data_IF_263481329826
#
_entry.id   IF_263481329826
#
_cell.length_a   1.000
_cell.length_b   1.000
_cell.length_c   1.000
_cell.angle_alpha   90.00
_cell.angle_beta   90.00
_cell.angle_gamma   90.00
#
_symmetry.space_group_name_H-M   'P 1'
#
loop_
_entity.id
_entity.type
_entity.pdbx_description
1 polymer ?
#
# COMPACT_ATOMS: atom_id res chain seq x y z
N UNK A 1 -4.69 -18.09 -13.29
CA UNK A 1 -3.69 -17.92 -12.18
C UNK A 1 -3.03 -19.51 -12.27
N UNK A 2 -1.87 -19.36 -11.41
CA UNK A 2 -1.64 -20.53 -10.94
C UNK A 2 -1.87 -21.88 -9.53
N UNK A 3 -3.09 -22.86 -9.34
CA UNK A 3 -3.42 -23.10 -8.43
C UNK A 3 -1.80 -24.02 -7.92
N UNK A 4 -1.94 -23.25 -6.64
CA UNK A 4 -0.67 -24.17 -5.74
C UNK A 4 -1.58 -25.44 -5.39
N UNK A 5 -0.88 -26.46 -5.12
CA UNK A 5 -1.48 -27.56 -4.23
C UNK A 5 -0.35 -28.08 -3.42
N UNK A 6 -0.63 -29.01 -2.79
CA UNK A 6 -0.31 -29.43 -1.32
C UNK A 6 1.36 -29.76 -2.14
N UNK A 7 1.82 -30.47 -3.08
CA UNK A 7 3.36 -30.80 -3.57
C UNK A 7 3.51 -29.14 -3.16
N UNK A 8 3.64 -28.33 -4.42
CA UNK A 8 4.18 -27.08 -4.17
C UNK A 8 4.36 -26.20 -2.89
N UNK A 9 3.28 -26.40 -1.77
CA UNK A 9 3.35 -25.64 -0.71
C UNK A 9 4.48 -26.50 0.24
N UNK A 10 4.42 -28.09 -0.30
CA UNK A 10 5.59 -28.01 1.09
C UNK A 10 7.13 -27.79 0.37
N UNK A 11 7.20 -27.81 -1.09
CA UNK A 11 8.81 -27.89 -1.94
C UNK A 11 8.57 -26.32 -1.13
N UNK A 12 7.62 -25.23 -0.91
CA UNK A 12 7.90 -24.08 -0.92
C UNK A 12 8.03 -23.59 0.73
N UNK A 13 7.51 -24.47 1.59
CA UNK A 13 7.93 -24.17 2.81
C UNK A 13 9.15 -25.08 3.88
N UNK A 14 9.42 -25.94 3.20
CA UNK A 14 10.42 -27.30 3.37
C UNK A 14 10.09 -28.10 3.94
N UNK A 15 8.72 -28.88 4.02
CA UNK A 15 7.76 -29.97 4.23
C UNK A 15 7.65 -31.27 3.90
N UNK A 16 7.63 -31.94 4.83
CA UNK A 16 6.91 -33.39 3.81
C UNK A 16 5.33 -33.23 3.04
N UNK A 17 5.04 -33.44 2.10
CA UNK A 17 3.85 -33.48 1.56
C UNK A 17 3.03 -34.34 2.57
N UNK A 18 3.14 -35.47 3.14
CA UNK A 18 2.15 -36.16 4.10
C UNK A 18 2.09 -35.09 5.19
N UNK A 19 3.11 -34.58 5.69
CA UNK A 19 2.83 -33.30 6.60
C UNK A 19 1.56 -32.60 6.60
N UNK A 20 1.91 -31.74 5.57
CA UNK A 20 0.64 -30.58 4.41
C UNK A 20 -0.71 -31.64 5.22
N UNK A 21 -0.99 -32.82 4.24
CA UNK A 21 -1.76 -34.12 4.54
C UNK A 21 -2.48 -33.71 5.94
N UNK A 22 -1.38 -34.22 7.02
CA UNK A 22 -1.86 -34.24 8.18
C UNK A 22 -2.87 -33.53 8.59
N UNK A 23 -2.02 -32.30 8.28
CA UNK A 23 -2.68 -30.92 8.66
C UNK A 23 -3.83 -30.74 8.19
N UNK A 24 -4.06 -31.09 7.12
CA UNK A 24 -5.34 -30.78 6.34
C UNK A 24 -6.43 -31.64 7.15
N UNK A 25 -6.15 -32.83 7.34
CA UNK A 25 -6.88 -34.03 7.94
C UNK A 25 -7.52 -33.51 9.12
N UNK A 26 -6.62 -32.27 10.29
CA UNK A 26 -6.82 -31.54 11.32
C UNK A 26 -7.74 -30.97 11.48
N UNK A 27 -7.62 -30.19 10.17
CA UNK A 27 -8.75 -28.76 9.93
C UNK A 27 -10.34 -28.93 10.13
N UNK A 28 -10.94 -27.92 10.86
CA UNK A 28 -12.37 -28.29 10.36
C UNK A 28 -12.88 -28.08 9.42
N UNK A 29 -14.02 -29.21 9.00
CA UNK A 29 -14.86 -28.87 7.81
C UNK A 29 -14.81 -28.05 6.47
N UNK A 30 -15.33 -27.12 7.60
CA UNK A 30 -15.57 -25.62 7.16
C UNK A 30 -14.02 -24.75 6.57
N UNK A 31 -13.31 -25.15 6.65
CA UNK A 31 -11.51 -24.79 6.67
C UNK A 31 -10.74 -25.74 5.61
N UNK A 32 -11.23 -27.03 5.38
CA UNK A 32 -10.52 -27.88 4.40
C UNK A 32 -10.62 -27.38 3.29
N UNK A 33 -9.13 -28.01 2.27
CA UNK A 33 -9.24 -27.11 1.25
C UNK A 33 -10.17 -27.96 -0.27
N UNK A 34 -11.02 -27.42 -1.25
CA UNK A 34 -11.22 -27.82 -1.99
C UNK A 34 -9.86 -28.91 -2.88
N UNK A 35 -10.99 -30.35 -2.97
CA UNK A 35 -10.32 -31.07 -3.43
C UNK A 35 -10.98 -31.82 -4.81
N UNK A 36 -10.12 -31.50 -6.21
CA UNK A 36 -10.33 -31.60 -7.63
C UNK A 36 -9.76 -33.12 -8.19
N UNK A 37 -10.51 -33.76 -8.23
CA UNK A 37 -10.17 -35.51 -8.44
C UNK A 37 -9.05 -35.63 -7.43
N UNK A 38 -8.19 -36.24 -7.88
CA UNK A 38 -6.70 -36.49 -6.85
C UNK A 38 -6.32 -36.07 -5.98
N UNK A 39 -6.11 -34.81 -6.02
CA UNK A 39 -5.59 -33.21 -5.55
C UNK A 39 -5.96 -32.21 -4.76
N UNK A 40 -5.69 -31.63 -4.06
CA UNK A 40 -6.10 -30.75 -2.91
C UNK A 40 -5.62 -29.28 -3.88
N UNK A 41 -6.39 -28.34 -4.53
CA UNK A 41 -6.19 -27.49 -4.46
C UNK A 41 -6.46 -26.22 -3.56
N UNK A 42 -4.98 -25.44 -3.19
CA UNK A 42 -5.02 -24.63 -1.88
C UNK A 42 -5.30 -23.09 -2.61
N UNK A 43 -6.33 -22.50 -1.97
CA UNK A 43 -6.49 -21.06 -2.16
C UNK A 43 -5.55 -20.56 -0.85
N UNK A 44 -5.27 -18.94 -0.98
CA UNK A 44 -4.21 -18.43 -0.24
C UNK A 44 -4.90 -18.45 1.47
N UNK A 45 -6.39 -18.60 1.41
CA UNK A 45 -6.69 -18.57 2.72
C UNK A 45 -6.03 -20.42 3.49
N UNK A 46 -6.74 -21.43 2.69
CA UNK A 46 -6.20 -22.82 2.97
C UNK A 46 -5.04 -22.94 3.50
N UNK A 47 -3.99 -21.91 2.81
CA UNK A 47 -2.39 -21.65 2.46
C UNK A 47 -2.11 -21.07 3.90
N UNK A 48 -2.77 -20.06 4.52
CA UNK A 48 -2.70 -19.56 5.59
C UNK A 48 -3.14 -20.40 6.86
N UNK A 49 -4.77 -20.96 6.74
CA UNK A 49 -4.80 -21.76 7.76
C UNK A 49 -3.72 -23.03 8.11
N UNK A 50 -2.92 -23.85 7.09
CA UNK A 50 -2.28 -24.51 7.05
C UNK A 50 -1.14 -24.26 7.78
N UNK A 51 -0.55 -22.79 7.69
CA UNK A 51 0.34 -22.36 8.22
C UNK A 51 0.57 -21.80 10.13
N UNK A 52 -0.75 -21.28 9.91
CA UNK A 52 -0.87 -21.28 11.55
C UNK A 52 -1.00 -22.80 12.23
N UNK A 53 -1.70 -23.22 11.69
CA UNK A 53 -1.75 -25.00 12.34
C UNK A 53 -0.73 -25.47 12.29
N UNK A 54 0.39 -25.48 11.33
CA UNK A 54 1.74 -25.80 12.31
C UNK A 54 3.01 -24.67 12.24
N UNK A 55 2.54 -23.82 13.27
CA UNK A 55 2.91 -23.04 14.00
C UNK A 55 3.95 -22.33 12.78
N UNK A 56 3.91 -22.31 11.67
CA UNK A 56 4.54 -21.10 10.90
C UNK A 56 4.16 -19.56 11.36
N UNK A 57 3.03 -19.95 11.38
CA UNK A 57 2.28 -18.31 11.51
C UNK A 57 1.39 -17.97 12.83
N UNK A 58 1.54 -17.01 13.41
CA UNK A 58 1.22 -16.69 14.45
C UNK A 58 -0.20 -15.97 14.01
N UNK A 59 -1.78 -16.93 14.55
CA UNK A 59 -2.68 -16.08 13.91
C UNK A 59 -3.31 -14.54 14.46
N UNK A 60 -2.61 -14.48 15.72
CA UNK A 60 -2.77 -13.62 16.33
C UNK A 60 -1.95 -11.67 15.56
N UNK A 61 -0.68 -11.90 15.28
CA UNK A 61 0.23 -11.38 14.57
C UNK A 61 -0.46 -11.26 13.29
N UNK A 62 -1.09 -12.13 12.52
CA UNK A 62 -1.49 -12.29 11.23
C UNK A 62 -2.80 -11.03 11.20
N UNK A 63 -3.69 -11.10 12.40
CA UNK A 63 -4.65 -9.88 12.61
C UNK A 63 -4.30 -8.99 12.81
N UNK A 64 -2.96 -8.93 13.94
CA UNK A 64 -2.04 -7.71 14.29
C UNK A 64 -1.96 -7.02 13.02
N UNK A 65 -1.01 -7.54 12.45
CA UNK A 65 -0.17 -6.51 10.88
C UNK A 65 -1.71 -6.15 9.94
N UNK A 66 -2.69 -7.26 9.86
CA UNK A 66 -3.63 -6.23 8.75
C UNK A 66 -4.25 -5.71 9.77
N UNK A 67 -4.28 -5.43 11.15
CA UNK A 67 -4.40 -4.25 11.61
C UNK A 67 -3.59 -3.12 11.97
N UNK A 68 -2.69 -3.48 11.98
CA UNK A 68 -1.86 -2.18 12.10
C UNK A 68 -1.94 -1.63 10.68
N UNK A 69 -1.28 -2.31 9.74
CA UNK A 69 -1.69 -1.53 8.27
C UNK A 69 -2.98 -1.00 8.09
N UNK A 70 -3.94 -1.52 8.62
CA UNK A 70 -5.61 -0.55 8.97
C UNK A 70 -5.25 0.25 9.54
N UNK A 71 -4.74 0.28 10.96
CA UNK A 71 -4.65 1.34 11.92
C UNK A 71 -3.55 2.58 11.29
N UNK A 72 -2.36 1.98 10.59
CA UNK A 72 -1.60 3.13 10.10
C UNK A 72 -2.20 3.58 8.64
N UNK A 73 -3.24 2.73 7.72
CA UNK A 73 -3.56 3.30 6.65
C UNK A 73 -4.62 4.43 7.19
N UNK A 74 -5.53 3.75 8.37
CA UNK A 74 -6.34 4.52 9.01
C UNK A 74 -5.98 6.02 9.55
N UNK A 75 -5.04 5.89 10.29
CA UNK A 75 -4.69 7.35 10.40
C UNK A 75 -4.03 8.02 9.95
N UNK A 76 -3.35 7.61 8.20
CA UNK A 76 -3.29 8.06 7.25
C UNK A 76 -4.39 9.04 7.08
N UNK A 77 -4.62 7.77 6.74
CA UNK A 77 -6.49 8.58 6.33
C UNK A 77 -7.22 10.05 7.01
N UNK A 78 -6.84 9.57 8.79
CA UNK A 78 -7.97 10.73 9.51
C UNK A 78 -6.69 12.00 9.27
N UNK A 79 -5.52 11.86 9.26
CA UNK A 79 -4.33 12.71 8.84
C UNK A 79 -4.56 13.78 7.60
N UNK A 80 -5.30 12.89 6.43
CA UNK A 80 -5.73 13.68 5.08
C UNK A 80 -7.27 14.07 4.93
N UNK A 81 -8.01 14.14 6.20
CA UNK A 81 -9.46 14.72 5.89
C UNK A 81 -9.19 16.22 6.37
N UNK A 82 -9.09 17.48 5.92
CA UNK A 82 -9.70 18.44 6.51
C UNK A 82 -11.26 18.23 7.24
N UNK A 83 -11.45 18.90 8.40
CA UNK A 83 -12.72 18.81 8.72
C UNK A 83 -14.09 18.92 8.23
N UNK A 84 -15.16 17.96 7.47
CA UNK A 84 -16.10 18.32 7.36
C UNK A 84 -17.16 17.15 8.19
N UNK A 85 -17.26 17.26 9.17
CA UNK A 85 -17.56 16.75 10.58
C UNK A 85 -19.24 17.22 11.04
N UNK A 86 -19.82 16.95 10.00
CA UNK A 86 -21.36 17.01 10.21
C UNK A 86 -22.62 16.02 10.12
N UNK A 87 -22.09 15.22 9.45
CA UNK A 87 -22.89 14.13 9.26
C UNK A 87 -22.20 12.68 9.69
N UNK A 88 -21.85 12.81 10.32
CA UNK A 88 -21.37 11.13 11.16
C UNK A 88 -22.13 10.66 12.15
N UNK A 89 -22.41 11.46 13.07
CA UNK A 89 -23.14 11.95 14.34
C UNK A 89 -24.75 11.20 14.26
N UNK A 90 -25.39 11.98 13.25
CA UNK A 90 -26.67 11.61 12.77
C UNK A 90 -26.76 10.13 12.11
N UNK A 91 -25.90 9.59 11.78
CA UNK A 91 -25.62 8.07 11.05
C UNK A 91 -25.50 6.76 11.93
N UNK A 92 -25.04 7.56 13.36
CA UNK A 92 -24.56 6.74 14.28
C UNK A 92 -25.80 6.33 15.51
N UNK A 93 -26.57 7.39 15.37
CA UNK A 93 -27.76 7.60 16.44
C UNK A 93 -28.94 7.02 15.80
N UNK A 94 -29.01 6.76 14.33
CA UNK A 94 -30.59 5.87 13.76
C UNK A 94 -29.95 4.43 14.08
N UNK A 95 -29.44 4.08 13.93
CA UNK A 95 -28.32 2.19 14.07
C UNK A 95 -29.35 1.70 15.52
N UNK A 96 -28.88 2.45 16.49
CA UNK A 96 -29.33 1.97 17.60
C UNK A 96 -30.76 1.88 18.42
N UNK A 97 -32.23 2.76 17.66
CA UNK A 97 -33.20 2.31 17.58
C UNK A 97 -34.17 1.77 16.76
N UNK A 98 -33.41 1.04 15.74
CA UNK A 98 -34.18 -0.05 14.96
C UNK A 98 -33.82 -1.45 15.24
N UNK A 99 -33.00 -1.78 16.45
CA UNK A 99 -32.41 -3.45 16.87
C UNK A 99 -33.99 -3.84 18.29
N UNK A 100 -34.63 -2.46 18.61
CA UNK A 100 -35.47 -2.94 20.09
C UNK A 100 -36.69 -3.01 19.50
N UNK A 101 -36.85 -3.65 18.23
CA UNK A 101 -38.34 -3.82 17.95
C UNK A 101 -38.75 -5.08 17.30
N UNK A 102 -37.72 -5.71 17.41
CA UNK A 102 -37.91 -7.24 16.77
C UNK A 102 -37.91 -8.63 17.18
N UNK A 103 -38.81 -7.66 18.44
CA UNK A 103 -39.72 -9.73 18.97
C UNK A 103 -41.16 -8.93 18.87
N UNK A 104 -41.45 -9.58 17.72
CA UNK A 104 -42.83 -10.02 17.68
C UNK A 104 -43.30 -9.93 16.52
N UNK A 105 -44.06 -11.43 15.62
CA UNK A 105 -44.95 -11.50 15.03
C UNK A 105 -44.46 -12.20 13.46
N UNK A 106 -43.98 -13.50 13.18
CA UNK A 106 -44.84 -14.36 11.91
C UNK A 106 -45.18 -14.39 11.08
N UNK A 107 -44.24 -14.81 9.99
CA UNK A 107 -45.29 -15.30 8.76
C UNK A 107 -44.78 -15.20 7.19
N UNK A 108 -44.73 -16.39 6.41
CA UNK A 108 -43.56 -16.29 5.35
C UNK A 108 -44.61 -15.75 4.15
N UNK A 109 -44.06 -14.44 3.29
CA UNK A 109 -44.22 -14.67 1.93
C UNK A 109 -43.63 -13.69 0.84
N UNK A 110 -42.84 -12.70 2.07
CA UNK A 110 -42.77 -11.02 0.96
C UNK A 110 -41.08 -11.00 1.04
N UNK A 111 -40.33 -12.33 0.66
CA UNK A 111 -38.95 -12.08 0.48
C UNK A 111 -38.40 -11.68 -0.77
N UNK A 112 -38.75 -12.12 -1.88
CA UNK A 112 -38.28 -11.44 -3.04
C UNK A 112 -38.67 -10.11 -3.67
N UNK A 113 -39.16 -8.83 -2.81
CA UNK A 113 -39.13 -7.82 -2.91
C UNK A 113 -38.51 -6.99 -2.45
N UNK A 114 -38.12 -7.10 -0.99
CA UNK A 114 -37.60 -6.29 -0.35
C UNK A 114 -35.73 -6.48 -0.72
N UNK A 115 -35.57 -7.92 -1.26
CA UNK A 115 -34.33 -7.98 -1.85
C UNK A 115 -33.54 -7.09 -2.76
N UNK A 116 -34.59 -6.59 -3.90
CA UNK A 116 -33.79 -6.03 -4.78
C UNK A 116 -33.54 -4.53 -4.25
N UNK A 117 -34.80 -4.17 -3.50
CA UNK A 117 -34.20 -2.85 -3.20
C UNK A 117 -32.92 -2.37 -2.48
N UNK A 118 -32.79 -3.20 -1.19
CA UNK A 118 -31.47 -3.54 -0.62
C UNK A 118 -30.03 -3.53 -1.79
N UNK A 119 -30.28 -4.19 -2.70
CA UNK A 119 -29.32 -4.61 -3.41
C UNK A 119 -29.01 -2.84 -4.42
N UNK A 120 -30.21 -2.59 -5.16
CA UNK A 120 -30.36 -0.95 -5.83
C UNK A 120 -29.74 -0.26 -5.08
N UNK A 121 -29.64 0.23 -3.56
CA UNK A 121 -29.65 0.87 -2.56
C UNK A 121 -27.47 0.67 -2.73
N UNK A 122 -27.43 -0.56 -2.52
CA UNK A 122 -25.90 -0.99 -2.28
C UNK A 122 -24.86 -0.55 -3.85
N UNK A 123 -25.67 -0.71 -4.64
CA UNK A 123 -25.02 -0.38 -6.50
C UNK A 123 -25.05 0.40 -6.27
N UNK A 124 -25.78 1.74 -6.13
CA UNK A 124 -25.71 2.54 -6.44
C UNK A 124 -25.12 3.46 -5.62
N UNK A 125 -24.61 3.00 -4.32
CA UNK A 125 -23.70 3.51 -3.39
C UNK A 125 -22.31 3.05 -3.31
N UNK A 126 -22.19 1.90 -4.33
CA UNK A 126 -21.01 1.11 -4.70
C UNK A 126 -20.54 2.10 -6.06
N UNK A 127 -21.01 2.23 -6.25
CA UNK A 127 -21.34 3.29 -8.42
C UNK A 127 -20.65 4.56 -7.99
N UNK A 128 -21.52 5.46 -7.20
CA UNK A 128 -21.13 6.30 -6.59
C UNK A 128 -19.55 6.62 -5.65
N UNK A 129 -18.97 5.46 -4.92
CA UNK A 129 -17.78 5.42 -4.47
C UNK A 129 -16.69 5.19 -5.43
N UNK A 130 -16.69 4.48 -6.88
CA UNK A 130 -16.36 4.25 -7.95
C UNK A 130 -15.92 5.60 -8.59
N UNK A 131 -16.92 6.51 -8.69
CA UNK A 131 -16.87 7.61 -9.52
C UNK A 131 -16.04 8.46 -8.36
N UNK A 132 -15.89 8.77 -7.18
CA UNK A 132 -15.32 9.70 -6.51
C UNK A 132 -13.80 8.97 -5.99
N UNK A 133 -13.44 7.61 -6.31
CA UNK A 133 -11.92 6.92 -6.27
C UNK A 133 -11.50 7.53 -7.78
N UNK A 134 -12.56 7.15 -8.89
CA UNK A 134 -11.80 7.89 -10.16
C UNK A 134 -11.09 8.93 -10.92
N UNK A 135 -12.62 10.35 -9.94
CA UNK A 135 -11.69 11.75 -9.34
C UNK A 135 -10.33 11.90 -9.06
N UNK A 136 -10.91 10.87 -7.87
CA UNK A 136 -9.32 10.96 -7.01
C UNK A 136 -7.90 10.26 -7.69
N UNK A 137 -8.35 9.54 -8.84
CA UNK A 137 -7.11 8.83 -9.46
C UNK A 137 -6.56 9.87 -10.84
N UNK A 138 -7.88 10.54 -11.25
CA UNK A 138 -6.92 11.60 -11.96
C UNK A 138 -6.29 13.05 -11.46
N UNK A 139 -6.81 13.33 -10.57
CA UNK A 139 -6.28 14.49 -9.23
C UNK A 139 -4.79 14.41 -9.32
N UNK A 140 -4.47 12.63 -9.29
CA UNK A 140 -3.24 12.07 -8.50
C UNK A 140 -2.20 11.81 -9.75
N UNK A 141 -2.99 11.91 -10.83
CA UNK A 141 -2.29 11.50 -12.58
C UNK A 141 -1.72 12.87 -12.43
N UNK A 142 -2.10 14.12 -12.48
CA UNK A 142 -2.49 15.24 -13.00
C UNK A 142 -1.10 15.91 -11.94
N UNK A 143 -1.17 15.40 -10.41
CA UNK A 143 -0.16 15.85 -9.79
C UNK A 143 1.49 14.80 -10.50
N UNK A 144 1.27 13.26 -10.77
CA UNK A 144 2.40 12.80 -11.22
C UNK A 144 2.98 13.40 -12.21
N UNK A 145 2.39 14.05 -13.57
CA UNK A 145 2.39 15.07 -14.42
C UNK A 145 3.61 15.90 -13.86
N UNK A 146 2.70 16.53 -13.13
CA UNK A 146 3.61 17.95 -12.82
C UNK A 146 4.52 17.62 -11.91
N UNK A 147 5.13 16.49 -11.16
CA UNK A 147 6.38 15.86 -10.85
C UNK A 147 7.09 15.30 -11.95
N UNK A 148 6.55 14.62 -12.91
CA UNK A 148 7.52 14.38 -14.22
C UNK A 148 8.00 15.30 -15.01
N UNK A 149 7.17 16.55 -15.39
CA UNK A 149 7.76 17.80 -15.94
C UNK A 149 8.96 18.36 -15.11
N UNK A 150 8.90 18.39 -13.55
CA UNK A 150 9.93 19.06 -12.79
C UNK A 150 11.50 18.79 -12.37
N UNK A 151 11.03 16.71 -12.91
CA UNK A 151 11.90 16.32 -12.90
C UNK A 151 13.03 16.50 -14.40
N UNK A 152 12.19 16.35 -15.52
CA UNK A 152 12.80 16.54 -16.58
C UNK A 152 13.46 18.13 -16.51
N UNK A 153 12.87 18.79 -16.57
CA UNK A 153 13.55 20.19 -16.17
C UNK A 153 14.81 20.14 -15.12
N UNK A 154 14.83 19.50 -14.09
CA UNK A 154 16.23 19.64 -13.37
C UNK A 154 16.70 18.62 -13.96
N UNK A 155 16.74 17.48 -14.74
CA UNK A 155 17.74 16.31 -15.74
C UNK A 155 18.58 17.79 -16.61
N UNK A 156 17.72 18.36 -17.11
CA UNK A 156 17.85 19.19 -18.19
C UNK A 156 18.94 20.22 -17.59
N UNK A 157 18.67 20.82 -16.66
CA UNK A 157 19.55 21.95 -16.38
C UNK A 157 20.90 21.36 -15.56
N UNK A 158 20.72 19.93 -14.90
CA UNK A 158 21.79 18.92 -14.65
C UNK A 158 22.62 18.92 -15.79
N UNK A 159 22.53 18.37 -16.16
CA UNK A 159 23.47 18.06 -18.13
C UNK A 159 23.82 19.50 -18.52
N UNK A 160 23.10 20.74 -18.69
CA UNK A 160 23.58 21.94 -18.73
C UNK A 160 24.66 22.56 -18.28
N UNK A 161 24.60 21.89 -16.79
CA UNK A 161 25.29 22.83 -15.66
C UNK A 161 26.56 22.18 -16.24
N UNK A 162 26.89 20.66 -16.37
CA UNK A 162 27.75 19.99 -16.41
C UNK A 162 28.53 19.97 -17.67
N UNK A 163 28.17 20.48 -18.87
CA UNK A 163 28.59 20.65 -20.23
C UNK A 163 29.08 22.04 -19.92
N UNK A 164 28.63 23.28 -18.95
CA UNK A 164 29.46 24.29 -18.97
C UNK A 164 30.55 24.27 -17.86
N UNK A 165 30.80 23.30 -17.23
CA UNK A 165 31.71 22.50 -16.29
C UNK A 165 32.95 22.30 -17.04
N UNK A 166 32.69 21.37 -17.94
CA UNK A 166 33.52 20.87 -18.77
C UNK A 166 34.51 21.68 -19.38
N UNK A 167 33.55 22.66 -20.06
CA UNK A 167 34.39 23.80 -21.09
C UNK A 167 34.72 24.27 -20.45
N UNK A 168 34.39 24.91 -18.87
CA UNK A 168 35.98 25.62 -18.30
C UNK A 168 36.80 25.12 -17.66
N UNK A 169 36.58 23.54 -17.50
CA UNK A 169 37.95 22.70 -17.26
C UNK A 169 38.83 22.77 -18.35
N UNK A 170 38.19 22.47 -19.25
CA UNK A 170 38.84 22.63 -20.68
C UNK A 170 39.79 23.74 -20.82
N UNK A 171 39.02 25.34 -20.94
CA UNK A 171 40.06 26.52 -21.15
C UNK A 171 40.18 26.28 -20.05
N UNK A 172 40.93 25.84 -18.65
CA UNK A 172 41.73 26.32 -17.67
C UNK A 172 42.70 25.07 -17.97
N UNK A 173 41.97 24.45 -18.63
CA UNK A 173 43.81 23.17 -19.01
C UNK A 173 44.09 23.58 -20.42
N UNK A 174 44.27 24.37 -20.61
CA UNK A 174 45.18 24.96 -21.85
C UNK A 174 45.76 26.44 -21.60
N UNK A 175 45.83 26.96 -20.30
CA UNK A 175 46.56 27.78 -19.74
C UNK A 175 47.59 27.57 -18.99
N UNK A 176 47.81 25.91 -18.63
CA UNK A 176 49.13 25.32 -18.13
C UNK A 176 50.37 24.67 -19.13
N UNK A 177 50.89 25.61 -19.51
CA UNK A 177 52.60 25.44 -20.02
C UNK A 177 53.12 24.92 -18.23
N UNK A 178 53.79 24.06 -18.69
CA UNK A 178 54.48 23.19 -17.98
C UNK A 178 56.26 23.59 -17.28
N UNK A 179 56.43 24.82 -16.57
CA UNK A 179 57.75 24.98 -16.02
C UNK A 179 56.92 26.35 -14.69
N UNK A 180 57.99 25.47 -13.50
CA UNK A 180 58.44 26.55 -12.50
C UNK A 180 57.59 25.92 -11.29
N UNK A 181 58.04 25.10 -10.60
CA UNK A 181 57.84 25.41 -9.13
C UNK A 181 58.03 27.12 -9.04
N UNK A 182 57.37 27.55 -7.30
CA UNK A 182 57.90 28.63 -6.10
C UNK A 182 57.26 28.30 -5.07
N UNK A 183 57.39 28.29 -4.14
CA UNK A 183 56.65 28.23 -2.90
C UNK A 183 55.79 29.08 -2.34
N UNK A 184 54.95 28.88 -1.84
CA UNK A 184 54.44 30.05 -0.73
C UNK A 184 53.75 29.55 0.54
N UNK A 185 53.92 29.96 1.65
CA UNK A 185 53.79 29.43 2.77
C UNK A 185 52.65 30.71 3.56
N UNK A 186 51.40 29.88 3.84
CA UNK A 186 50.52 30.32 5.34
C UNK A 186 49.73 32.01 4.67
N UNK A 187 48.61 31.51 5.01
CA UNK A 187 47.80 32.57 6.19
C UNK A 187 46.22 32.02 6.36
N UNK A 188 46.27 31.22 7.05
CA UNK A 188 44.85 31.26 7.71
C UNK A 188 44.22 32.79 8.15
N UNK A 189 43.34 33.49 6.92
CA UNK A 189 42.20 33.87 7.11
C UNK A 189 41.07 33.67 7.53
N UNK A 190 40.29 33.57 8.20
CA UNK A 190 39.18 33.01 8.61
C UNK A 190 38.11 33.59 7.26
N UNK A 191 37.67 32.83 6.30
CA UNK A 191 37.09 32.94 5.39
C UNK A 191 35.60 32.89 6.24
N UNK A 192 34.89 33.23 6.36
CA UNK A 192 33.27 33.33 6.27
C UNK A 192 32.92 33.26 5.23
N UNK A 193 33.11 31.91 4.61
CA UNK A 193 32.07 31.34 3.77
C UNK A 193 31.07 32.10 3.55
N UNK A 194 30.98 31.87 1.95
CA UNK A 194 29.65 32.77 1.35
C UNK A 194 28.23 31.98 2.28
N UNK A 195 28.33 31.00 3.05
CA UNK A 195 27.20 30.30 3.67
C UNK A 195 26.94 30.62 5.14
N UNK A 196 27.38 31.67 5.76
CA UNK A 196 27.40 32.16 7.32
C UNK A 196 26.39 33.41 7.03
N UNK A 197 26.14 34.22 5.89
CA UNK A 197 25.10 34.71 5.71
C UNK A 197 23.79 34.20 5.11
N UNK A 198 23.58 33.21 4.62
CA UNK A 198 22.55 32.56 4.48
C UNK A 198 21.81 31.81 5.19
N UNK A 199 22.33 31.13 6.67
CA UNK A 199 22.07 30.56 7.70
C UNK A 199 21.88 31.07 8.74
N UNK A 200 20.76 32.19 8.98
CA UNK A 200 20.33 33.26 9.84
C UNK A 200 18.84 33.44 9.32
#
# INVERSE_FOLDING_TARGET
MIEKTVRILADEIGVSKQRIQQIIDKLPDNQKPTKRGNRYVLSEIDIINIKIEMGLLDPTATNIDKYRQISTIKNILDQQIPENIDNKSQAEQQISTNIDNKEQKTTKEDKESELNSEFDIVFDFLKKEIGEKNNQIKEKDKQIAQIQKLLENQQILTLQAQEKIKLLEESKTEEEDPLSTETFQQEQTKKQGFFSKWFK
#
